data_IF_107869437113
#
_entry.id   IF_107869437113
#
_cell.length_a   1.000
_cell.length_b   1.000
_cell.length_c   1.000
_cell.angle_alpha   90.00
_cell.angle_beta   90.00
_cell.angle_gamma   90.00
#
_symmetry.space_group_name_H-M   'P 1'
#
loop_
_entity.id
_entity.type
_entity.pdbx_description
1 polymer ?
#
# COMPACT_ATOMS: atom_id res chain seq x y z
N UNK A 1 33.82 -17.80 34.23
CA UNK A 1 34.01 -17.22 34.95
C UNK A 1 33.67 -15.72 35.37
N UNK A 2 32.92 -14.40 36.05
CA UNK A 2 33.26 -14.87 37.43
C UNK A 2 31.77 -14.71 37.69
N UNK A 3 31.01 -15.28 38.66
CA UNK A 3 30.22 -15.38 39.87
C UNK A 3 29.77 -14.32 40.32
N UNK A 4 28.68 -14.69 41.63
CA UNK A 4 27.76 -13.92 42.55
C UNK A 4 26.73 -12.84 42.39
N UNK A 5 25.36 -12.86 42.97
CA UNK A 5 25.54 -13.68 44.17
C UNK A 5 23.79 -13.12 44.35
N UNK A 6 22.69 -14.64 45.45
CA UNK A 6 21.62 -14.70 45.83
C UNK A 6 21.12 -13.47 46.75
N UNK A 7 19.69 -13.53 46.70
CA UNK A 7 19.29 -13.48 47.84
C UNK A 7 17.97 -14.05 47.75
N UNK A 8 17.59 -14.98 48.91
CA UNK A 8 16.42 -15.74 49.14
C UNK A 8 15.31 -14.85 49.89
N UNK A 9 14.06 -15.02 49.57
CA UNK A 9 12.97 -13.90 50.57
C UNK A 9 11.87 -15.08 51.01
N UNK A 10 12.04 -16.23 51.75
CA UNK A 10 10.85 -17.33 52.22
C UNK A 10 10.18 -16.66 53.45
N UNK A 11 8.90 -16.51 53.09
CA UNK A 11 8.02 -16.70 54.30
C UNK A 11 6.90 -17.28 54.37
N UNK A 12 6.79 -18.62 55.47
CA UNK A 12 5.55 -19.84 55.56
C UNK A 12 4.94 -18.76 56.57
N UNK A 13 3.96 -19.15 56.62
CA UNK A 13 2.96 -19.20 57.65
C UNK A 13 1.37 -19.94 57.48
N UNK A 14 1.18 -20.69 58.28
CA UNK A 14 0.35 -21.96 58.18
C UNK A 14 -1.68 -21.10 58.04
N UNK A 15 -2.46 -21.69 57.72
CA UNK A 15 -3.92 -20.99 57.64
C UNK A 15 -5.02 -20.66 58.97
N UNK A 16 -5.99 -20.13 59.20
CA UNK A 16 -6.75 -20.17 60.24
C UNK A 16 -7.86 -20.93 59.98
N UNK A 17 -7.54 -22.16 60.92
CA UNK A 17 -8.75 -23.02 61.41
C UNK A 17 -10.40 -22.42 61.48
N UNK A 18 -11.34 -23.71 60.72
CA UNK A 18 -12.48 -23.54 60.90
C UNK A 18 -13.48 -23.13 62.06
N UNK A 19 -14.40 -22.50 61.90
CA UNK A 19 -15.31 -22.29 62.60
C UNK A 19 -16.79 -22.93 62.25
N UNK A 20 -17.44 -23.51 63.21
CA UNK A 20 -18.73 -24.43 62.87
C UNK A 20 -19.72 -23.24 63.06
N UNK A 21 -20.90 -23.44 62.03
CA UNK A 21 -22.02 -23.44 62.18
C UNK A 21 -22.70 -22.50 63.14
N UNK A 22 -23.39 -21.46 62.50
CA UNK A 22 -24.62 -20.68 63.03
C UNK A 22 -25.33 -19.98 62.08
N UNK A 23 -27.10 -20.40 62.42
CA UNK A 23 -28.19 -20.50 61.67
C UNK A 23 -28.28 -19.07 60.74
N UNK A 24 -28.10 -18.91 59.43
CA UNK A 24 -28.92 -18.41 58.75
C UNK A 24 -30.01 -18.93 58.17
N UNK A 25 -31.23 -18.93 58.60
CA UNK A 25 -32.45 -19.40 57.81
C UNK A 25 -32.34 -18.69 56.15
N UNK A 26 -32.78 -19.52 55.45
CA UNK A 26 -33.17 -19.10 54.08
C UNK A 26 -34.12 -18.64 53.89
N UNK A 27 -32.96 -17.27 53.24
CA UNK A 27 -33.50 -16.66 52.02
C UNK A 27 -34.08 -16.56 51.06
N UNK A 28 -35.70 -17.47 50.65
CA UNK A 28 -35.79 -17.68 49.17
C UNK A 28 -35.47 -16.68 48.39
N UNK A 29 -35.05 -16.45 47.53
CA UNK A 29 -34.72 -15.90 46.56
C UNK A 29 -35.14 -15.61 45.59
N UNK A 30 -36.41 -14.81 45.43
CA UNK A 30 -37.32 -14.75 44.32
C UNK A 30 -36.94 -15.29 43.11
N UNK A 31 -37.34 -16.20 42.47
CA UNK A 31 -37.03 -16.36 40.82
C UNK A 31 -38.02 -14.85 40.19
N UNK A 32 -37.42 -13.83 40.06
CA UNK A 32 -37.42 -12.69 39.19
C UNK A 32 -37.62 -13.30 37.42
N UNK A 33 -38.29 -13.91 37.57
CA UNK A 33 -38.81 -14.41 35.67
C UNK A 33 -39.13 -13.08 34.94
N UNK A 34 -38.29 -11.87 34.64
CA UNK A 34 -38.54 -10.30 34.12
C UNK A 34 -37.53 -10.35 33.30
N UNK A 35 -38.00 -11.05 31.91
CA UNK A 35 -37.70 -10.64 30.34
C UNK A 35 -38.26 -9.65 30.61
N UNK A 36 -37.36 -8.02 30.61
CA UNK A 36 -37.84 -7.20 30.57
C UNK A 36 -36.96 -6.79 28.92
N UNK A 37 -37.83 -6.61 27.87
CA UNK A 37 -36.79 -6.25 26.49
C UNK A 37 -35.90 -5.62 27.16
N UNK A 38 -34.69 -5.89 26.37
CA UNK A 38 -33.55 -5.57 26.47
C UNK A 38 -33.38 -4.15 25.74
N UNK A 39 -33.38 -2.96 26.17
CA UNK A 39 -33.36 -1.68 25.61
C UNK A 39 -32.30 -1.88 23.83
N UNK A 40 -32.84 -1.48 22.87
CA UNK A 40 -32.22 -1.38 21.48
C UNK A 40 -30.39 -1.18 21.57
N UNK A 41 -30.09 0.03 22.63
CA UNK A 41 -29.31 0.44 22.57
C UNK A 41 -28.30 -0.37 23.29
N UNK A 42 -28.55 -1.00 24.21
CA UNK A 42 -27.83 -1.90 24.70
C UNK A 42 -27.69 -3.01 23.85
N UNK A 43 -28.64 -3.46 22.93
CA UNK A 43 -28.34 -4.56 22.43
C UNK A 43 -26.96 -3.91 21.08
N UNK A 44 -27.21 -2.97 20.67
CA UNK A 44 -26.18 -2.23 20.17
C UNK A 44 -24.84 -2.55 20.51
N UNK A 45 -24.64 -2.28 21.87
CA UNK A 45 -23.29 -2.25 22.35
C UNK A 45 -22.92 -3.45 22.38
N UNK A 46 -23.52 -4.45 22.96
CA UNK A 46 -23.26 -5.53 22.95
C UNK A 46 -22.80 -6.62 21.40
N UNK A 47 -23.31 -6.19 20.45
CA UNK A 47 -23.04 -6.68 19.17
C UNK A 47 -21.42 -5.94 18.79
N UNK A 48 -21.59 -4.42 19.10
CA UNK A 48 -20.54 -4.07 18.69
C UNK A 48 -19.01 -4.70 19.60
N UNK A 49 -19.22 -5.29 21.08
CA UNK A 49 -18.44 -5.53 21.67
C UNK A 49 -17.88 -7.20 21.26
N UNK A 50 -19.06 -7.89 20.61
CA UNK A 50 -18.35 -9.45 20.31
C UNK A 50 -17.61 -8.89 18.72
N UNK A 51 -18.30 -7.53 18.23
CA UNK A 51 -17.30 -8.27 16.82
C UNK A 51 -15.54 -7.35 17.32
N UNK A 52 -15.82 -6.56 18.55
CA UNK A 52 -14.25 -5.79 18.39
C UNK A 52 -13.55 -6.73 19.09
N UNK A 53 -14.28 -7.69 19.85
CA UNK A 53 -12.97 -9.11 20.27
C UNK A 53 -12.47 -9.69 18.89
N UNK A 54 -13.84 -10.63 18.04
CA UNK A 54 -13.37 -10.96 16.95
C UNK A 54 -12.26 -10.31 16.01
N UNK A 55 -12.28 -9.07 15.88
CA UNK A 55 -11.48 -8.64 15.53
C UNK A 55 -10.36 -8.57 15.66
N UNK A 56 -10.23 -8.01 17.14
CA UNK A 56 -9.00 -8.32 17.82
C UNK A 56 -7.99 -9.19 17.82
N UNK A 57 -8.94 -10.60 17.80
CA UNK A 57 -8.06 -12.03 17.89
C UNK A 57 -7.13 -11.60 16.54
N UNK A 58 -8.13 -11.10 15.35
CA UNK A 58 -7.76 -11.08 14.18
C UNK A 58 -6.68 -10.50 13.73
N UNK A 59 -6.07 -8.96 14.95
CA UNK A 59 -5.35 -8.24 14.55
C UNK A 59 -4.01 -8.73 15.09
N UNK A 60 -4.28 -9.45 16.32
CA UNK A 60 -3.14 -10.59 17.43
C UNK A 60 -2.50 -11.40 16.48
N UNK A 61 -3.14 -12.17 15.99
CA UNK A 61 -2.86 -13.32 15.65
C UNK A 61 -2.31 -12.85 13.91
N UNK A 62 -2.59 -12.99 12.97
CA UNK A 62 -3.02 -12.75 11.40
C UNK A 62 -1.40 -12.59 10.75
N UNK A 63 -0.81 -11.41 11.88
CA UNK A 63 1.03 -11.13 11.23
C UNK A 63 1.58 -12.61 11.02
N UNK A 64 1.33 -13.65 11.92
CA UNK A 64 2.22 -14.42 12.16
C UNK A 64 1.60 -15.38 11.57
N UNK A 65 1.00 -15.55 10.51
CA UNK A 65 0.08 -16.57 9.32
C UNK A 65 0.39 -16.37 8.29
N UNK A 66 1.00 -17.33 7.64
CA UNK A 66 0.79 -17.23 5.64
C UNK A 66 0.32 -18.25 5.12
N UNK A 67 0.10 -18.09 3.82
CA UNK A 67 -0.44 -18.69 3.35
C UNK A 67 -1.79 -19.88 3.32
N UNK A 68 -1.57 -20.99 3.34
CA UNK A 68 -2.99 -21.95 3.97
C UNK A 68 -3.53 -21.72 5.09
N UNK A 69 -2.65 -21.82 6.31
CA UNK A 69 -3.04 -21.57 7.42
C UNK A 69 -3.46 -19.77 7.72
N UNK A 70 -3.10 -19.07 6.94
CA UNK A 70 -3.45 -17.47 7.26
C UNK A 70 -4.77 -17.77 6.27
N UNK A 71 -5.51 -18.66 5.25
CA UNK A 71 -6.67 -18.28 4.19
C UNK A 71 -7.66 -19.00 5.83
N UNK A 72 -7.18 -20.24 6.38
CA UNK A 72 -7.90 -21.10 7.11
C UNK A 72 -8.53 -20.47 8.25
N UNK A 73 -7.41 -19.21 8.82
CA UNK A 73 -7.62 -18.06 9.92
C UNK A 73 -8.57 -17.82 9.96
N UNK A 74 -8.09 -16.84 8.45
CA UNK A 74 -9.67 -15.48 8.11
C UNK A 74 -10.75 -16.18 7.72
N UNK A 75 -11.06 -17.78 7.49
CA UNK A 75 -12.07 -17.98 6.92
C UNK A 75 -12.69 -18.42 8.56
N UNK A 76 -11.90 -18.97 9.44
CA UNK A 76 -12.74 -19.74 10.25
C UNK A 76 -13.21 -18.02 11.23
N UNK A 77 -12.64 -17.11 11.14
CA UNK A 77 -12.93 -15.90 11.46
C UNK A 77 -13.93 -14.82 11.35
N UNK A 78 -14.12 -15.28 10.23
CA UNK A 78 -15.32 -14.54 9.37
C UNK A 78 -16.28 -15.75 9.56
N UNK A 79 -16.31 -16.74 9.54
CA UNK A 79 -17.69 -17.60 10.40
C UNK A 79 -18.06 -17.49 11.72
N UNK A 80 -16.75 -16.87 12.52
CA UNK A 80 -17.60 -16.82 13.66
C UNK A 80 -18.24 -15.53 13.93
N UNK A 81 -17.50 -14.75 13.29
CA UNK A 81 -18.28 -13.54 13.05
C UNK A 81 -19.87 -13.44 12.43
N UNK A 82 -19.53 -14.35 11.67
CA UNK A 82 -21.07 -14.58 10.77
C UNK A 82 -22.26 -14.87 12.30
N UNK A 83 -21.74 -16.06 12.54
CA UNK A 83 -22.40 -16.83 12.96
C UNK A 83 -22.76 -16.02 15.06
N UNK A 84 -21.66 -15.36 15.24
CA UNK A 84 -21.90 -14.92 16.56
C UNK A 84 -22.30 -13.39 16.58
N UNK A 85 -22.55 -12.40 15.46
CA UNK A 85 -22.82 -11.02 15.24
C UNK A 85 -24.18 -10.46 14.49
N UNK A 86 -25.02 -9.54 15.12
CA UNK A 86 -25.81 -8.83 14.08
C UNK A 86 -25.64 -7.87 13.52
N UNK A 87 -25.43 -8.13 12.65
CA UNK A 87 -25.19 -7.11 11.32
C UNK A 87 -26.12 -5.83 11.34
N UNK A 88 -26.89 -6.10 11.66
CA UNK A 88 -27.91 -4.78 11.77
C UNK A 88 -27.96 -3.77 13.06
N UNK A 89 -27.27 -4.49 13.61
CA UNK A 89 -26.93 -3.67 14.88
C UNK A 89 -25.26 -3.36 15.04
N UNK A 90 -24.85 -3.46 14.01
CA UNK A 90 -23.02 -2.97 14.38
C UNK A 90 -22.86 -1.13 13.88
N UNK A 91 -22.52 -1.09 14.38
CA UNK A 91 -22.13 0.74 14.01
C UNK A 91 -21.29 0.40 12.68
N UNK A 92 -20.98 2.06 11.64
CA UNK A 92 -20.60 1.68 10.37
C UNK A 92 -19.46 1.79 10.83
N UNK A 93 -18.41 2.02 11.46
CA UNK A 93 -16.66 1.24 12.01
C UNK A 93 -16.96 -0.10 11.74
N UNK A 94 -17.84 -1.16 12.72
CA UNK A 94 -17.56 -2.16 12.60
C UNK A 94 -17.88 -3.14 11.54
N UNK A 95 -19.15 -2.22 10.67
CA UNK A 95 -19.62 -3.14 9.58
C UNK A 95 -18.16 -2.92 8.82
N UNK A 96 -17.73 -1.64 8.29
CA UNK A 96 -16.35 -1.61 7.48
C UNK A 96 -15.50 -2.82 7.89
N UNK A 97 -14.91 -2.62 9.55
CA UNK A 97 -13.95 -3.79 9.66
C UNK A 97 -14.53 -5.14 9.39
N UNK A 98 -15.90 -5.52 9.58
CA UNK A 98 -16.31 -6.67 9.18
C UNK A 98 -16.11 -6.76 7.34
N UNK A 99 -16.35 -6.14 6.55
CA UNK A 99 -16.20 -5.83 5.12
C UNK A 99 -14.74 -6.17 4.42
N UNK A 100 -13.77 -5.65 5.69
CA UNK A 100 -12.14 -5.64 5.12
C UNK A 100 -12.26 -7.00 6.06
N UNK A 101 -12.68 -7.46 6.47
CA UNK A 101 -12.64 -9.22 7.01
C UNK A 101 -13.11 -9.98 5.91
N UNK A 102 -13.73 -10.05 5.75
CA UNK A 102 -14.13 -10.24 4.51
C UNK A 102 -13.55 -10.56 3.01
N UNK A 103 -12.87 -9.23 2.98
CA UNK A 103 -12.20 -9.16 1.46
C UNK A 103 -10.70 -9.44 1.76
N UNK A 104 -10.24 -9.51 3.28
CA UNK A 104 -8.77 -10.31 3.14
C UNK A 104 -8.92 -11.38 2.84
N UNK A 105 -9.83 -12.10 3.44
CA UNK A 105 -10.27 -14.16 3.39
C UNK A 105 -10.82 -13.76 1.66
N UNK A 106 -11.18 -13.43 1.17
CA UNK A 106 -11.56 -13.50 0.01
C UNK A 106 -10.23 -13.18 -1.22
N UNK A 107 -9.68 -12.03 -0.87
CA UNK A 107 -8.02 -11.41 -1.70
C UNK A 107 -7.13 -12.83 -1.54
N UNK A 108 -7.21 -13.20 -0.03
CA UNK A 108 -5.75 -14.47 -0.03
C UNK A 108 -5.89 -15.53 -0.14
N UNK A 109 -7.49 -15.58 -0.71
CA UNK A 109 -7.75 -16.90 -0.93
C UNK A 109 -7.85 -17.00 -2.66
N UNK A 110 -7.99 -15.72 -3.55
CA UNK A 110 -7.76 -16.43 -4.90
C UNK A 110 -6.49 -16.12 -5.14
N UNK A 111 -5.50 -14.98 -4.29
CA UNK A 111 -3.82 -15.15 -4.61
C UNK A 111 -3.21 -16.46 -4.41
N UNK A 112 -3.59 -17.12 -3.21
CA UNK A 112 -3.32 -18.12 -3.22
C UNK A 112 -3.52 -19.74 -4.20
N UNK A 113 -4.85 -19.57 -4.40
CA UNK A 113 -5.31 -20.40 -5.23
C UNK A 113 -5.84 -20.63 -6.79
N UNK A 114 -5.67 -18.92 -6.93
CA UNK A 114 -5.93 -18.80 -8.41
C UNK A 114 -4.73 -18.89 -9.63
N UNK A 115 -4.29 -19.37 -10.14
CA UNK A 115 -3.60 -19.16 -11.56
C UNK A 115 -4.66 -18.07 -12.76
N UNK A 116 -5.41 -17.40 -12.39
CA UNK A 116 -6.08 -16.16 -13.21
C UNK A 116 -5.61 -15.55 -13.23
N UNK A 117 -5.09 -14.58 -14.06
CA UNK A 117 -4.43 -13.11 -14.34
C UNK A 117 -5.92 -12.55 -13.71
N UNK A 118 -6.89 -12.11 -14.07
CA UNK A 118 -8.07 -11.97 -14.20
C UNK A 118 -8.87 -11.70 -12.93
N UNK A 119 -8.92 -12.95 -11.90
CA UNK A 119 -9.17 -13.05 -10.34
C UNK A 119 -8.01 -12.66 -9.78
N UNK A 120 -6.87 -12.26 -10.12
CA UNK A 120 -5.04 -11.87 -9.61
C UNK A 120 -6.03 -9.98 -9.68
N UNK A 121 -6.41 -9.38 -10.67
CA UNK A 121 -6.78 -8.05 -10.59
C UNK A 121 -7.94 -7.90 -9.72
N UNK A 122 -8.66 -8.44 -9.93
CA UNK A 122 -9.99 -8.17 -8.75
C UNK A 122 -9.59 -9.03 -7.20
N UNK A 123 -8.38 -9.41 -6.65
CA UNK A 123 -8.01 -9.37 -5.64
C UNK A 123 -6.87 -8.45 -5.14
N UNK A 124 -6.60 -7.64 -6.25
CA UNK A 124 -5.21 -6.77 -5.80
C UNK A 124 -5.98 -5.24 -6.16
N UNK A 125 -7.16 -5.09 -6.78
CA UNK A 125 -7.62 -3.93 -6.62
C UNK A 125 -9.14 -3.64 -6.49
N UNK A 126 -9.97 -4.42 -5.95
CA UNK A 126 -11.35 -4.74 -5.99
C UNK A 126 -12.29 -4.41 -6.68
N UNK A 127 -11.45 -3.74 -8.08
CA UNK A 127 -12.46 -3.58 -9.07
C UNK A 127 -13.05 -4.92 -9.82
N UNK A 128 -14.18 -4.43 -10.59
CA UNK A 128 -14.89 -5.38 -11.43
C UNK A 128 -14.71 -5.21 -12.77
N UNK A 129 -13.30 -5.19 -12.98
CA UNK A 129 -12.99 -4.66 -14.59
C UNK A 129 -12.17 -6.20 -14.97
N UNK A 130 -12.21 -6.34 -15.98
CA UNK A 130 -11.51 -7.31 -16.91
C UNK A 130 -10.54 -6.91 -17.31
N UNK A 131 -9.63 -7.78 -18.14
CA UNK A 131 -8.31 -7.62 -18.57
C UNK A 131 -8.07 -6.49 -19.43
N UNK A 132 -9.34 -6.53 -20.57
CA UNK A 132 -9.15 -5.61 -21.33
C UNK A 132 -9.80 -4.54 -21.54
N UNK A 133 -10.28 -4.09 -20.10
CA UNK A 133 -10.83 -2.82 -19.81
C UNK A 133 -9.87 -2.03 -19.38
N UNK A 134 -8.54 -2.87 -18.56
CA UNK A 134 -7.67 -2.92 -17.87
C UNK A 134 -6.79 -2.24 -19.20
N UNK A 135 -6.68 -2.89 -20.13
CA UNK A 135 -5.52 -2.37 -21.29
C UNK A 135 -6.30 -1.31 -21.82
N UNK A 136 -7.47 -0.95 -22.21
CA UNK A 136 -8.29 0.17 -22.90
C UNK A 136 -8.39 1.54 -21.85
N UNK A 137 -8.14 1.62 -20.61
CA UNK A 137 -8.16 2.56 -19.81
C UNK A 137 -6.44 3.05 -20.00
N UNK A 138 -5.54 2.00 -19.91
CA UNK A 138 -4.42 2.42 -19.64
C UNK A 138 -3.64 2.98 -21.12
N UNK A 139 -4.10 2.45 -21.47
CA UNK A 139 -3.55 2.94 -23.45
C UNK A 139 -4.33 4.36 -23.31
N UNK A 140 -5.90 4.88 -23.37
CA UNK A 140 -6.46 5.87 -23.07
C UNK A 140 -5.17 6.99 -22.18
N UNK A 141 -4.82 6.89 -20.71
CA UNK A 141 -4.08 7.18 -20.37
C UNK A 141 -2.39 7.54 -20.72
N UNK A 142 -2.21 6.83 -20.72
CA UNK A 142 -0.41 6.50 -21.86
C UNK A 142 -0.83 7.66 -23.37
N UNK A 143 -2.12 7.82 -24.14
CA UNK A 143 -2.31 8.43 -24.82
C UNK A 143 -2.59 10.12 -24.75
N UNK A 144 -3.00 10.29 -23.32
CA UNK A 144 -3.16 11.49 -22.50
C UNK A 144 -2.20 11.85 -22.40
N UNK A 145 -1.13 11.15 -21.54
CA UNK A 145 0.62 11.88 -20.89
C UNK A 145 1.02 12.01 -22.14
N UNK A 146 0.68 11.28 -23.72
CA UNK A 146 2.07 11.47 -24.32
C UNK A 146 1.50 12.54 -25.61
N UNK A 147 0.41 13.08 -25.72
CA UNK A 147 -0.39 14.41 -25.75
C UNK A 147 0.07 15.25 -25.21
N UNK A 148 0.25 15.68 -23.95
CA UNK A 148 0.05 16.46 -22.96
C UNK A 148 1.80 16.97 -22.87
N UNK A 149 2.73 15.66 -23.02
CA UNK A 149 4.20 15.87 -23.26
C UNK A 149 4.70 16.36 -24.36
N UNK A 150 4.13 16.11 -25.61
CA UNK A 150 4.03 16.67 -26.90
C UNK A 150 3.75 18.26 -26.62
N UNK A 151 2.47 19.01 -26.51
CA UNK A 151 1.89 20.04 -26.17
C UNK A 151 2.85 20.98 -25.65
N UNK A 152 3.70 20.13 -24.13
CA UNK A 152 4.82 20.86 -23.62
C UNK A 152 6.03 21.12 -23.76
N UNK A 153 6.67 20.16 -24.83
CA UNK A 153 7.75 19.87 -25.56
C UNK A 153 8.58 20.55 -26.55
N UNK A 154 6.90 20.38 -27.23
CA UNK A 154 7.14 21.27 -28.50
C UNK A 154 7.80 22.62 -28.54
N UNK A 155 8.72 22.93 -29.28
CA UNK A 155 9.35 24.16 -29.61
C UNK A 155 8.53 24.59 -30.07
N UNK A 156 8.59 26.12 -30.36
CA UNK A 156 7.72 26.71 -31.44
C UNK A 156 8.20 26.68 -32.89
N UNK A 157 9.21 25.58 -33.22
CA UNK A 157 9.57 25.09 -34.55
C UNK A 157 8.55 23.93 -35.14
N UNK A 158 8.24 24.29 -36.18
CA UNK A 158 7.56 23.66 -37.11
C UNK A 158 7.77 22.11 -37.78
N UNK A 159 8.83 21.51 -36.87
CA UNK A 159 8.96 19.91 -36.76
C UNK A 159 7.92 19.49 -35.86
N UNK A 160 7.64 18.34 -36.69
CA UNK A 160 6.72 17.37 -35.91
C UNK A 160 7.74 16.42 -35.00
N UNK A 161 6.68 16.36 -33.38
CA UNK A 161 7.01 16.16 -32.45
C UNK A 161 7.07 14.60 -32.35
N UNK A 162 8.63 14.07 -32.68
CA UNK A 162 9.00 12.85 -32.02
C UNK A 162 8.96 12.63 -31.01
N UNK A 163 8.25 11.57 -30.08
CA UNK A 163 8.21 11.14 -28.70
C UNK A 163 9.42 10.24 -28.33
N UNK A 164 9.76 9.57 -29.00
CA UNK A 164 11.26 8.28 -29.12
C UNK A 164 12.15 9.47 -29.23
N UNK A 165 12.68 9.76 -29.95
CA UNK A 165 13.63 11.03 -29.83
C UNK A 165 13.41 12.09 -28.38
N UNK A 166 12.51 12.57 -28.27
CA UNK A 166 12.31 13.29 -27.17
C UNK A 166 12.77 12.51 -25.90
N UNK A 167 12.53 11.25 -25.20
CA UNK A 167 12.70 10.88 -24.47
C UNK A 167 14.02 9.92 -24.11
N UNK A 168 14.98 10.27 -25.61
CA UNK A 168 16.27 9.56 -25.57
C UNK A 168 16.86 11.07 -25.33
N UNK A 169 16.48 11.96 -26.08
CA UNK A 169 17.23 13.29 -25.26
C UNK A 169 16.89 14.01 -24.09
N UNK A 170 15.79 13.48 -23.51
CA UNK A 170 15.82 13.95 -22.19
C UNK A 170 16.62 13.06 -21.08
N UNK A 171 16.59 11.76 -21.66
CA UNK A 171 17.74 10.78 -20.57
C UNK A 171 18.94 11.20 -20.83
N UNK A 172 19.41 11.71 -22.15
CA UNK A 172 20.69 11.73 -21.95
C UNK A 172 21.00 12.76 -21.76
N UNK A 173 20.25 14.32 -21.16
CA UNK A 173 20.98 15.76 -20.93
C UNK A 173 20.55 15.72 -19.54
N UNK A 174 19.84 14.25 -18.69
CA UNK A 174 19.41 14.54 -17.78
C UNK A 174 20.97 14.18 -16.45
N UNK A 175 20.86 15.03 -15.25
CA UNK A 175 21.52 14.94 -14.53
C UNK A 175 21.58 13.77 -13.35
N UNK A 176 22.51 12.94 -13.41
CA UNK A 176 22.88 11.77 -12.66
C UNK A 176 24.01 12.02 -11.80
N UNK A 177 23.64 11.26 -10.73
CA UNK A 177 24.60 11.28 -9.41
C UNK A 177 26.23 10.77 -10.19
N UNK A 178 27.18 11.13 -8.98
CA UNK A 178 28.21 10.19 -9.55
C UNK A 178 28.14 9.20 -9.19
N UNK A 179 29.25 8.22 -9.68
CA UNK A 179 29.09 6.81 -9.26
C UNK A 179 30.38 6.72 -8.00
N UNK A 180 30.39 8.19 -6.60
CA UNK A 180 30.91 7.69 -6.09
C UNK A 180 30.38 7.59 -4.19
N UNK A 181 31.03 7.29 -3.29
CA UNK A 181 29.97 7.43 -1.73
C UNK A 181 29.87 8.27 -1.90
N UNK A 182 30.21 10.05 -2.41
CA UNK A 182 29.59 10.76 -2.42
C UNK A 182 28.42 11.49 -3.24
N UNK A 183 28.73 10.82 -4.56
CA UNK A 183 27.16 11.07 -5.10
C UNK A 183 26.59 10.05 -5.11
N UNK A 184 26.35 8.64 -4.16
CA UNK A 184 25.23 8.23 -3.90
C UNK A 184 24.69 9.12 -2.71
N UNK A 185 25.55 9.67 -1.63
CA UNK A 185 24.74 9.82 -0.69
C UNK A 185 24.26 11.47 -0.93
N UNK A 186 24.56 12.46 -1.33
CA UNK A 186 23.92 13.42 -2.09
C UNK A 186 22.44 13.35 -2.62
N UNK A 187 22.55 11.82 -3.15
CA UNK A 187 21.20 11.74 -3.97
C UNK A 187 20.48 11.42 -3.15
N UNK A 188 20.45 10.65 -2.25
CA UNK A 188 19.99 10.18 -0.98
C UNK A 188 19.25 11.53 0.11
N UNK A 189 20.46 12.36 0.62
CA UNK A 189 19.68 13.31 1.33
C UNK A 189 18.85 14.36 0.29
N UNK A 190 19.34 14.49 -0.60
CA UNK A 190 18.65 15.29 -1.99
C UNK A 190 17.11 14.66 -1.66
N UNK A 191 16.87 13.56 -1.70
CA UNK A 191 15.50 12.89 -1.94
C UNK A 191 14.89 13.18 -0.73
N UNK A 192 15.76 12.87 0.51
CA UNK A 192 15.25 13.42 2.15
C UNK A 192 14.54 14.81 2.02
N UNK A 193 15.36 15.79 1.45
CA UNK A 193 15.36 17.04 1.41
C UNK A 193 13.63 17.42 0.64
N UNK A 194 13.63 16.44 -0.67
CA UNK A 194 11.99 16.78 -0.95
C UNK A 194 11.12 15.76 -0.80
N UNK A 195 10.91 15.20 0.16
CA UNK A 195 10.09 14.47 1.17
C UNK A 195 9.79 15.64 2.03
N UNK A 196 10.71 15.71 2.73
CA UNK A 196 10.17 16.94 3.87
C UNK A 196 9.72 18.19 3.20
N UNK A 197 10.16 18.86 2.58
CA UNK A 197 9.63 20.10 1.06
C UNK A 197 8.33 19.74 0.78
N UNK A 198 7.75 18.12 0.56
CA UNK A 198 6.62 17.68 -0.20
C UNK A 198 6.08 17.75 0.83
N UNK A 199 6.05 17.21 2.17
CA UNK A 199 5.34 17.12 3.60
C UNK A 199 4.73 18.62 4.05
N UNK A 200 5.72 19.45 3.88
CA UNK A 200 5.45 20.93 4.26
C UNK A 200 4.50 21.93 3.83
N UNK A 201 4.49 21.83 1.88
CA UNK A 201 3.63 22.00 1.45
C UNK A 201 2.26 21.69 1.39
N UNK A 202 2.22 20.58 1.74
CA UNK A 202 0.53 19.89 2.10
C UNK A 202 0.49 19.93 3.28
N UNK A 203 0.83 20.47 4.42
CA UNK A 203 0.84 20.27 5.87
C UNK A 203 -0.70 21.41 5.92
N UNK A 204 -0.99 22.27 6.06
CA UNK A 204 -1.98 23.11 5.73
C UNK A 204 -3.23 22.37 4.97
N UNK A 205 -3.22 21.58 4.11
CA UNK A 205 -3.87 21.36 3.24
C UNK A 205 -4.69 20.05 3.83
N UNK A 206 -3.71 19.36 4.90
CA UNK A 206 -4.36 18.37 5.64
C UNK A 206 -4.06 18.27 7.27
N UNK A 207 -5.01 19.14 8.04
CA UNK A 207 -4.42 19.64 9.25
C UNK A 207 -5.16 18.42 10.56
N UNK A 208 -5.00 17.34 9.95
CA UNK A 208 -5.09 15.93 10.69
C UNK A 208 -3.77 14.93 10.84
N UNK A 209 -3.01 15.56 10.15
CA UNK A 209 -1.71 14.83 9.90
C UNK A 209 -0.79 14.85 10.94
N UNK A 210 -0.20 13.44 11.50
CA UNK A 210 0.97 13.76 12.50
C UNK A 210 1.98 13.81 11.82
N UNK A 211 3.17 14.37 11.48
CA UNK A 211 4.51 14.35 10.74
C UNK A 211 5.20 12.77 11.02
N UNK A 212 5.96 11.81 10.01
CA UNK A 212 5.93 11.14 10.39
C UNK A 212 7.34 10.89 9.32
N UNK A 213 8.69 11.18 9.71
CA UNK A 213 9.40 10.74 8.62
C UNK A 213 9.48 9.46 8.20
N UNK A 214 9.72 9.42 6.93
CA UNK A 214 9.66 7.94 5.83
C UNK A 214 11.22 8.36 5.90
N UNK A 215 11.85 6.86 6.67
CA UNK A 215 13.68 6.47 6.71
C UNK A 215 13.62 6.29 5.24
N UNK A 216 14.52 6.66 4.49
CA UNK A 216 15.56 6.81 3.21
C UNK A 216 16.66 5.98 3.27
N UNK A 217 16.82 5.04 3.28
CA UNK A 217 17.50 4.08 3.00
C UNK A 217 18.42 3.61 1.91
N UNK A 218 20.02 3.45 1.49
CA UNK A 218 20.72 2.63 0.42
C UNK A 218 20.42 1.14 0.73
N UNK A 219 20.80 0.36 -0.23
CA UNK A 219 21.05 -0.23 -0.31
C UNK A 219 21.75 -0.94 -1.31
N UNK A 220 23.14 -1.97 -1.30
CA UNK A 220 24.14 -2.72 -2.54
C UNK A 220 23.55 -3.96 -2.57
N UNK A 221 24.30 -4.82 -3.70
CA UNK A 221 23.37 -6.14 -4.24
C UNK A 221 22.22 -6.11 -4.59
N UNK A 222 21.41 -5.66 -4.50
CA UNK A 222 19.76 -5.48 -4.61
C UNK A 222 19.31 -5.99 -6.02
N UNK A 223 18.43 -6.77 -6.51
CA UNK A 223 17.38 -7.23 -7.70
C UNK A 223 16.29 -6.35 -8.46
N UNK A 224 16.27 -5.13 -7.38
CA UNK A 224 15.11 -4.33 -7.27
C UNK A 224 15.58 -3.14 -7.28
N UNK A 225 14.69 -2.28 -8.24
CA UNK A 225 15.05 -0.43 -8.71
C UNK A 225 14.74 0.13 -6.68
N UNK A 226 13.74 0.32 -6.31
CA UNK A 226 13.66 0.80 -5.25
C UNK A 226 12.47 -0.26 -4.45
N UNK A 227 12.48 -0.16 -3.38
CA UNK A 227 11.47 -0.70 -2.07
C UNK A 227 10.60 -0.02 -1.04
N UNK A 228 9.75 0.10 -0.66
CA UNK A 228 8.87 0.45 -0.07
C UNK A 228 8.55 -0.23 1.03
N UNK A 229 8.47 0.15 2.20
CA UNK A 229 8.26 -0.60 3.12
C UNK A 229 8.32 0.08 4.61
N UNK A 230 7.49 -0.83 6.03
CA UNK A 230 7.49 -0.11 6.74
C UNK A 230 8.63 0.58 7.52
N UNK A 231 9.94 0.11 6.99
CA UNK A 231 11.26 0.56 7.31
C UNK A 231 11.75 1.98 6.85
N UNK A 232 11.25 2.01 5.98
CA UNK A 232 11.18 3.20 5.01
C UNK A 232 11.50 3.11 3.37
N UNK A 233 12.15 4.07 2.65
CA UNK A 233 12.31 3.71 0.69
C UNK A 233 13.66 3.62 0.65
N UNK A 234 13.88 2.46 0.41
CA UNK A 234 15.12 1.53 -0.12
C UNK A 234 15.25 1.96 -0.95
N UNK A 235 16.53 2.38 -1.59
CA UNK A 235 17.03 2.69 -2.69
C UNK A 235 18.35 1.79 -2.83
N UNK A 236 18.03 0.89 -4.05
CA UNK A 236 19.47 0.53 -4.87
C UNK A 236 20.88 0.88 -5.42
N UNK A 237 21.63 1.05 -4.66
CA UNK A 237 22.78 2.02 -5.51
C UNK A 237 23.92 1.44 -6.39
N UNK A 238 23.71 0.08 -6.47
CA UNK A 238 24.54 -0.22 -7.50
C UNK A 238 25.25 -0.19 -9.10
N UNK A 239 24.30 0.75 -9.31
CA UNK A 239 24.08 2.05 -10.42
C UNK A 239 23.32 3.14 -10.23
N UNK A 240 24.08 3.70 -9.68
CA UNK A 240 22.99 5.09 -9.74
C UNK A 240 23.09 6.32 -10.54
N UNK A 241 24.33 5.87 -11.35
CA UNK A 241 23.84 6.72 -12.84
C UNK A 241 22.99 6.33 -13.26
N UNK A 242 21.58 5.32 -13.37
CA UNK A 242 20.73 5.13 -13.58
C UNK A 242 19.21 5.96 -12.93
N UNK A 243 19.73 6.94 -11.80
CA UNK A 243 18.90 7.24 -10.98
C UNK A 243 18.83 8.70 -11.57
N UNK A 244 17.75 9.28 -12.24
CA UNK A 244 17.58 10.59 -12.53
C UNK A 244 17.34 11.66 -11.79
N UNK A 245 18.07 12.87 -11.64
CA UNK A 245 17.37 13.73 -10.65
C UNK A 245 16.43 14.69 -10.62
N UNK A 246 15.88 14.81 -11.87
CA UNK A 246 14.38 15.00 -12.32
C UNK A 246 13.41 14.30 -11.56
N UNK A 247 13.55 13.13 -11.08
CA UNK A 247 12.75 11.80 -10.40
C UNK A 247 12.16 12.56 -8.66
N UNK A 248 13.02 12.77 -8.58
CA UNK A 248 13.43 13.13 -6.69
C UNK A 248 11.98 13.41 -6.89
N UNK A 249 11.70 14.93 -6.94
CA UNK A 249 10.13 15.07 -6.48
C UNK A 249 9.27 14.27 -6.69
N UNK A 250 9.40 13.55 -8.04
CA UNK A 250 8.04 12.46 -8.21
C UNK A 250 8.25 11.19 -6.92
N UNK A 251 9.23 10.75 -6.90
CA UNK A 251 9.25 9.77 -5.89
C UNK A 251 9.28 10.59 -4.69
N UNK A 252 9.44 11.45 -3.93
CA UNK A 252 8.82 12.39 -2.58
C UNK A 252 7.28 12.62 -2.55
N UNK A 253 6.83 13.23 -3.89
CA UNK A 253 5.47 12.88 -3.92
C UNK A 253 4.97 12.12 -3.97
N UNK A 254 5.15 10.77 -4.41
CA UNK A 254 4.31 9.36 -4.61
C UNK A 254 4.79 8.25 -3.36
N UNK A 255 5.61 8.52 -2.95
CA UNK A 255 6.21 7.36 -1.74
C UNK A 255 5.59 8.37 -0.13
N UNK A 256 6.68 9.71 -0.19
CA UNK A 256 6.44 10.45 0.52
C UNK A 256 4.84 10.71 0.61
N UNK A 257 4.85 11.65 1.68
CA UNK A 257 3.32 12.62 1.93
C UNK A 257 3.50 13.71 1.12
N UNK A 258 2.12 13.58 0.47
CA UNK A 258 0.58 12.69 0.64
C UNK A 258 0.14 11.75 -0.09
N UNK A 259 1.37 11.61 -0.93
CA UNK A 259 1.38 9.98 -1.47
C UNK A 259 1.14 8.75 -0.21
N UNK A 260 2.01 8.12 -0.70
CA UNK A 260 2.26 6.67 -0.18
C UNK A 260 2.12 6.45 1.38
N UNK A 261 2.74 7.68 1.69
CA UNK A 261 3.10 7.54 2.93
C UNK A 261 1.57 8.27 3.74
N UNK A 262 0.64 8.74 3.48
CA UNK A 262 -0.92 8.51 4.12
C UNK A 262 -1.19 7.31 4.29
N UNK A 263 -0.94 6.41 3.79
CA UNK A 263 -1.34 4.82 4.68
C UNK A 263 -0.50 4.26 5.77
N UNK A 264 0.32 4.83 5.74
CA UNK A 264 1.31 4.49 7.02
C UNK A 264 0.45 3.56 8.13
N UNK A 265 0.15 2.46 8.28
CA UNK A 265 -0.30 1.81 9.15
C UNK A 265 -0.03 2.82 10.93
N UNK A 266 -1.34 3.01 11.17
CA UNK A 266 -1.32 3.40 12.46
C UNK A 266 -1.65 1.58 13.36
N UNK A 267 -1.07 0.88 13.56
CA UNK A 267 -1.04 -0.61 14.30
C UNK A 267 -1.92 -0.94 14.59
N UNK A 268 -2.85 0.18 15.58
CA UNK A 268 -3.61 -0.12 16.72
C UNK A 268 -5.35 -0.09 16.84
N UNK A 269 -5.97 -0.23 15.63
CA UNK A 269 -7.33 0.01 15.01
C UNK A 269 -8.00 -0.11 14.22
N UNK A 270 -7.22 -0.59 13.20
CA UNK A 270 -8.14 -1.86 12.19
C UNK A 270 -7.35 -2.66 11.15
N UNK A 271 -7.93 -3.59 10.69
CA UNK A 271 -7.62 -4.45 9.63
C UNK A 271 -7.19 -3.88 8.44
N UNK A 272 -7.34 -2.48 8.46
CA UNK A 272 -7.05 -2.15 6.85
C UNK A 272 -5.26 -2.18 7.04
N UNK A 273 -4.73 -2.66 8.28
CA UNK A 273 -3.64 -2.19 7.92
C UNK A 273 -2.78 -3.44 7.18
N UNK A 274 -3.56 -4.35 7.33
CA UNK A 274 -3.32 -5.93 6.34
C UNK A 274 -3.68 -6.16 5.16
N UNK A 275 -3.93 -5.06 4.87
CA UNK A 275 -4.58 -5.15 2.76
C UNK A 275 -3.68 -4.81 2.14
N UNK A 276 -2.97 -5.95 1.06
CA UNK A 276 -2.19 -5.94 -0.03
C UNK A 276 -3.37 -5.33 -1.54
N UNK A 277 -3.77 -3.87 -1.24
CA UNK A 277 -4.48 -3.48 -2.31
C UNK A 277 -3.77 -2.12 -3.24
N UNK A 278 -3.15 -2.67 -3.57
CA UNK A 278 -2.06 -1.89 -4.61
C UNK A 278 -3.39 -0.50 -4.95
N UNK A 279 -4.00 -1.08 -6.23
CA UNK A 279 -5.48 0.20 -6.38
C UNK A 279 -5.84 0.83 -5.54
N UNK A 280 -5.63 0.80 -4.08
CA UNK A 280 -6.09 1.92 -2.86
C UNK A 280 -4.76 2.42 -2.55
N UNK A 281 -3.74 1.54 -2.25
CA UNK A 281 -2.76 2.36 -1.85
C UNK A 281 -1.62 3.32 -2.55
N UNK A 282 -1.38 2.39 -3.95
CA UNK A 282 -0.64 2.99 -4.81
C UNK A 282 -1.66 3.92 -6.05
N UNK A 283 -2.82 3.44 -6.26
CA UNK A 283 -3.40 4.33 -7.11
C UNK A 283 -3.58 5.18 -6.50
N UNK A 284 -3.77 5.75 -5.16
CA UNK A 284 -4.05 7.28 -5.02
C UNK A 284 -3.08 7.86 -4.48
N UNK A 285 -1.45 7.23 -4.63
CA UNK A 285 -0.33 8.24 -4.57
C UNK A 285 -0.24 8.35 -6.12
N UNK A 286 -0.32 8.09 -7.22
CA UNK A 286 -0.70 7.89 -8.27
C UNK A 286 -1.34 8.87 -8.90
N UNK A 287 -2.64 9.00 -8.49
CA UNK A 287 -4.04 10.17 -8.59
C UNK A 287 -2.94 11.11 -7.94
N UNK A 288 -2.27 11.54 -6.41
CA UNK A 288 -1.88 12.56 -5.92
C UNK A 288 -0.71 13.24 -6.88
N UNK A 289 0.43 12.20 -7.09
CA UNK A 289 1.44 12.69 -8.14
C UNK A 289 0.51 13.45 -9.05
N UNK A 290 -0.22 13.39 -10.03
CA UNK A 290 -1.08 13.83 -11.07
C UNK A 290 -0.98 15.39 -11.17
N UNK A 291 -2.13 15.28 -9.76
CA UNK A 291 -2.56 16.28 -8.51
C UNK A 291 -1.37 17.33 -8.57
N UNK A 292 -0.55 17.28 -8.15
CA UNK A 292 0.73 17.74 -7.94
C UNK A 292 1.84 18.25 -9.15
N UNK A 293 1.47 17.37 -10.12
CA UNK A 293 2.48 17.65 -11.29
C UNK A 293 1.39 18.72 -11.81
N UNK A 294 -0.18 18.80 -11.98
CA UNK A 294 -0.79 19.76 -12.58
C UNK A 294 -0.60 21.31 -11.99
N UNK A 295 0.21 21.40 -10.65
CA UNK A 295 0.07 22.59 -9.85
C UNK A 295 1.61 22.50 -9.74
N UNK A 296 2.42 21.89 -9.52
CA UNK A 296 3.87 22.53 -9.91
C UNK A 296 4.40 22.55 -11.64
N UNK A 297 4.16 23.86 -12.34
CA UNK A 297 4.15 24.35 -13.16
C UNK A 297 5.92 24.32 -14.27
N UNK A 298 6.74 24.07 -12.82
CA UNK A 298 8.36 24.25 -13.44
C UNK A 298 8.63 22.86 -13.77
N UNK A 299 7.85 22.18 -12.79
CA UNK A 299 8.31 20.28 -13.19
C UNK A 299 7.57 19.61 -13.64
N UNK A 300 6.31 19.99 -14.44
CA UNK A 300 5.09 19.15 -15.18
C UNK A 300 5.22 18.20 -15.89
N UNK A 301 6.92 18.65 -16.90
CA UNK A 301 7.27 17.41 -17.80
C UNK A 301 7.92 16.29 -16.75
N UNK A 302 8.55 16.38 -15.64
CA UNK A 302 8.94 15.53 -14.92
C UNK A 302 7.86 14.59 -14.03
N UNK A 303 6.96 15.22 -14.00
CA UNK A 303 5.78 14.20 -13.52
C UNK A 303 4.98 13.47 -14.57
N UNK A 304 5.24 14.07 -15.69
CA UNK A 304 4.43 13.08 -17.00
C UNK A 304 5.64 11.96 -17.17
N UNK A 305 6.69 12.70 -16.93
CA UNK A 305 7.77 10.92 -17.69
C UNK A 305 7.92 10.34 -16.34
N UNK A 306 7.26 10.54 -15.17
CA UNK A 306 7.03 9.43 -14.34
C UNK A 306 5.94 9.04 -14.09
N UNK A 307 4.62 9.58 -14.43
CA UNK A 307 3.37 8.95 -14.45
C UNK A 307 3.38 7.91 -15.97
N UNK A 308 4.25 8.33 -16.60
CA UNK A 308 4.60 7.79 -18.09
C UNK A 308 4.97 6.06 -18.18
N UNK A 309 6.30 6.17 -16.90
CA UNK A 309 7.01 5.01 -16.96
C UNK A 309 5.85 4.46 -15.88
N UNK A 310 5.00 4.96 -14.73
CA UNK A 310 3.58 4.32 -14.30
C UNK A 310 2.81 3.04 -14.99
N UNK A 311 2.51 4.18 -16.07
CA UNK A 311 1.38 3.28 -16.63
C UNK A 311 1.76 2.77 -17.76
N UNK A 312 3.41 3.06 -18.23
CA UNK A 312 4.17 1.85 -19.40
C UNK A 312 4.43 0.38 -18.58
N UNK A 313 4.42 0.39 -17.44
CA UNK A 313 4.53 -0.82 -16.39
C UNK A 313 3.37 -1.23 -16.21
N UNK A 314 2.42 -0.68 -15.90
CA UNK A 314 1.36 -1.52 -15.70
C UNK A 314 0.62 -2.12 -17.30
N UNK A 315 0.88 -1.80 -18.44
CA UNK A 315 0.57 -1.74 -19.29
C UNK A 315 1.68 -3.54 -19.54
N UNK A 316 2.74 -2.90 -19.26
CA UNK A 316 3.40 -4.32 -19.41
C UNK A 316 3.51 -5.31 -18.56
N UNK A 317 3.03 -5.10 -17.19
CA UNK A 317 1.80 -5.78 -16.38
C UNK A 317 0.89 -6.74 -17.08
N UNK A 318 -0.17 -6.07 -17.74
CA UNK A 318 -1.07 -6.91 -18.45
C UNK A 318 -0.38 -7.84 -19.57
N UNK A 319 0.44 -7.40 -20.52
CA UNK A 319 1.48 -7.73 -21.41
C UNK A 319 1.99 -8.96 -21.70
N UNK A 320 2.62 -9.12 -20.72
CA UNK A 320 3.80 -10.31 -19.69
C UNK A 320 2.79 -11.48 -18.93
N UNK A 321 1.56 -11.24 -18.51
CA UNK A 321 1.33 -12.39 -18.04
C UNK A 321 -0.28 -12.51 -18.60
N UNK A 322 -0.53 -11.74 -19.78
CA UNK A 322 -1.18 -12.56 -20.86
C UNK A 322 -0.52 -13.22 -22.26
N UNK A 323 1.15 -13.42 -21.84
CA UNK A 323 1.87 -13.77 -22.69
C UNK A 323 1.92 -13.58 -23.98
N UNK A 324 1.84 -12.25 -24.25
CA UNK A 324 1.39 -11.55 -25.38
C UNK A 324 3.13 -10.35 -25.86
N UNK A 325 3.60 -10.44 -24.57
CA UNK A 325 5.17 -9.84 -24.57
C UNK A 325 6.04 -10.76 -24.01
N UNK A 326 7.19 -10.96 -24.65
CA UNK A 326 8.75 -11.17 -23.80
C UNK A 326 9.39 -10.31 -22.77
N UNK A 327 10.15 -10.82 -22.21
CA UNK A 327 10.62 -9.81 -21.23
C UNK A 327 11.39 -8.78 -21.97
N UNK A 328 11.86 -8.98 -23.34
CA UNK A 328 13.03 -8.07 -23.85
C UNK A 328 12.03 -7.09 -24.72
N UNK A 329 10.81 -7.90 -25.46
CA UNK A 329 9.64 -6.48 -25.74
C UNK A 329 9.55 -5.94 -25.03
N UNK A 330 9.30 -5.86 -23.55
CA UNK A 330 8.89 -5.40 -22.47
C UNK A 330 9.81 -4.28 -22.02
N UNK A 331 10.90 -4.61 -21.92
CA UNK A 331 12.50 -3.66 -21.72
C UNK A 331 12.47 -2.98 -22.75
N UNK A 332 12.31 -3.10 -24.15
CA UNK A 332 12.59 -2.35 -25.19
C UNK A 332 11.24 -1.43 -25.76
N UNK A 333 9.82 -1.60 -25.07
CA UNK A 333 9.22 -0.95 -24.98
C UNK A 333 8.98 0.29 -23.96
N UNK A 334 9.23 0.03 -23.19
CA UNK A 334 9.42 1.11 -21.96
C UNK A 334 10.81 1.62 -21.80
N UNK A 335 11.79 1.49 -22.58
CA UNK A 335 12.95 2.07 -22.81
C UNK A 335 12.85 3.03 -23.89
N UNK A 336 12.13 2.83 -24.92
CA UNK A 336 11.98 3.85 -26.37
C UNK A 336 11.06 4.65 -25.47
N UNK A 337 10.03 4.49 -24.62
CA UNK A 337 9.13 5.78 -24.38
C UNK A 337 9.18 6.23 -23.38
N UNK A 338 10.32 6.06 -21.99
CA UNK A 338 10.35 6.84 -21.22
C UNK A 338 11.71 7.44 -21.00
N UNK A 339 12.11 7.98 -20.52
CA UNK A 339 13.67 8.49 -20.14
C UNK A 339 14.60 7.90 -19.14
N UNK A 340 14.03 6.76 -18.80
CA UNK A 340 14.62 5.89 -17.50
C UNK A 340 15.75 4.84 -18.41
N UNK A 341 16.77 4.63 -17.88
CA UNK A 341 17.89 3.93 -17.94
C UNK A 341 17.58 2.39 -18.17
N UNK A 342 17.76 1.81 -19.78
CA UNK A 342 17.19 0.10 -19.57
C UNK A 342 18.02 -0.72 -18.82
N UNK A 343 18.86 -0.42 -18.13
CA UNK A 343 19.53 -1.30 -16.96
C UNK A 343 18.37 -1.41 -16.00
N UNK A 344 17.95 -0.23 -14.79
CA UNK A 344 16.64 0.15 -14.29
C UNK A 344 15.47 -0.57 -14.60
N UNK A 345 15.18 -0.63 -16.14
CA UNK A 345 13.64 -0.93 -16.52
C UNK A 345 14.12 -2.56 -16.48
N UNK A 346 14.55 -3.22 -16.73
CA UNK A 346 15.28 -4.46 -16.66
C UNK A 346 15.18 -5.09 -15.00
N UNK A 347 15.42 -4.40 -13.98
CA UNK A 347 14.61 -4.76 -12.74
C UNK A 347 13.50 -4.33 -12.50
N UNK A 348 12.58 -3.13 -13.03
CA UNK A 348 11.29 -3.10 -12.87
C UNK A 348 10.90 -4.33 -13.54
N UNK A 349 11.36 -4.94 -14.41
CA UNK A 349 10.53 -6.12 -15.15
C UNK A 349 10.53 -7.17 -14.30
N UNK A 350 11.58 -7.43 -13.55
CA UNK A 350 12.06 -8.35 -12.94
C UNK A 350 10.48 -8.63 -11.57
N UNK A 351 10.81 -7.31 -11.12
CA UNK A 351 9.57 -6.99 -10.13
C UNK A 351 8.26 -7.38 -11.20
N UNK A 352 7.63 -7.43 -11.79
CA UNK A 352 6.59 -7.47 -12.48
C UNK A 352 6.38 -8.62 -12.70
N UNK A 353 7.25 -9.26 -13.50
CA UNK A 353 7.06 -10.82 -13.11
C UNK A 353 6.67 -11.57 -12.23
N UNK A 354 7.46 -10.52 -11.09
CA UNK A 354 7.64 -11.32 -9.85
C UNK A 354 6.04 -10.92 -8.91
N UNK A 355 5.22 -10.09 -9.52
CA UNK A 355 3.82 -9.71 -8.82
C UNK A 355 2.83 -9.08 -9.95
N UNK A 356 2.50 -10.58 -10.76
CA UNK A 356 1.65 -10.31 -11.39
C UNK A 356 0.23 -9.75 -10.88
N UNK A 357 -0.06 -8.88 -12.09
CA UNK A 357 -1.33 -7.80 -11.36
C UNK A 357 -1.16 -6.72 -10.77
N UNK A 358 -0.21 -6.68 -10.13
CA UNK A 358 -0.01 -5.79 -9.00
C UNK A 358 0.25 -3.84 -9.47
N UNK A 359 1.24 -3.68 -10.65
CA UNK A 359 1.17 -2.45 -11.48
C UNK A 359 0.05 -2.28 -12.42
N UNK A 360 -1.19 -2.75 -12.49
CA UNK A 360 -2.14 -3.08 -13.55
C UNK A 360 -3.10 -2.34 -12.60
N UNK A 361 -3.17 -3.13 -11.21
CA UNK A 361 -4.25 -2.72 -10.39
C UNK A 361 -4.08 -1.57 -9.64
N UNK A 362 -2.34 -1.35 -9.22
CA UNK A 362 -2.42 0.37 -9.13
C UNK A 362 -2.54 1.81 -10.08
N UNK A 363 -2.38 1.13 -11.45
CA UNK A 363 -3.14 2.41 -12.11
C UNK A 363 -4.75 2.10 -12.44
N UNK A 364 -4.82 0.74 -12.32
CA UNK A 364 -6.32 1.35 -12.22
C UNK A 364 -6.75 1.92 -10.83
N UNK A 365 -6.46 1.51 -10.10
CA UNK A 365 -6.93 2.53 -9.33
C UNK A 365 -6.74 4.15 -9.17
N UNK A 366 -5.70 4.40 -9.25
CA UNK A 366 -5.42 5.74 -10.36
C UNK A 366 -6.12 6.40 -10.91
N UNK A 367 -7.05 5.77 -11.78
CA UNK A 367 -8.31 6.32 -12.88
C UNK A 367 -9.37 5.99 -12.48
N UNK A 368 -9.55 4.95 -11.27
CA UNK A 368 -10.83 5.04 -10.53
C UNK A 368 -10.93 6.41 -9.76
N UNK A 369 -9.88 6.92 -8.59
CA UNK A 369 -9.56 8.00 -8.17
C UNK A 369 -9.72 9.40 -9.14
N UNK A 370 -9.25 8.94 -10.10
CA UNK A 370 -9.62 10.22 -10.80
C UNK A 370 -11.33 10.74 -11.42
N UNK A 371 -11.71 9.16 -11.57
CA UNK A 371 -13.32 8.97 -12.32
C UNK A 371 -13.92 9.44 -11.01
N UNK A 372 -13.39 9.02 -9.65
CA UNK A 372 -14.37 9.69 -8.98
C UNK A 372 -14.58 11.05 -8.01
N UNK A 373 -13.30 11.33 -8.44
CA UNK A 373 -13.17 12.80 -8.81
C UNK A 373 -14.40 14.17 -9.91
N UNK A 374 -13.95 13.74 -10.42
CA UNK A 374 -14.93 14.08 -11.72
C UNK A 374 -16.12 14.28 -11.45
#
# INVERSE_FOLDING_TARGET
MITGLILLGSCSSQPPAATNSEDITATTIPKTTTTAPIPTTTKKRFENQIAVFILSEVQESLPGLQGIARVQYLRQKSEQFNRGVNNNLLSSKMLLEKNILDYLLISEDILLNSDSYASTLVALSSLGWKPETYEQKILEELSRIDQTIAMLASNTSNDEFNHHDHMSRVRKTSLYPEDTFNGRQNYLDRLSQEMVSAQANWYDTYNTYSPSELSILGEEGSTRSFHYSADGLVINLDQVKDLPAFELKCLAAFYGFPGLQSFVPRPEDSLRSFLNLPAYNLGWAGYILDEIGTRDLGNTLDYLYFARLQSSMALTDLKLHRTEWTSDEAVKYITENTPYASHRIRLLIRQIQQNPGYYAAAIGGKLKFSELKG
#
